data_IF_950797856206
#
_entry.id   IF_950797856206
#
_cell.length_a   1.000
_cell.length_b   1.000
_cell.length_c   1.000
_cell.angle_alpha   90.00
_cell.angle_beta   90.00
_cell.angle_gamma   90.00
#
_symmetry.space_group_name_H-M   'P 1'
#
loop_
_entity.id
_entity.type
_entity.pdbx_description
1 polymer ?
#
# COMPACT_ATOMS: atom_id res chain seq x y z
N UNK A 1 -22.06 13.80 3.14
CA UNK A 1 -20.69 13.41 3.39
C UNK A 1 -21.29 12.21 5.06
N UNK A 2 -20.44 10.99 4.80
CA UNK A 2 -21.05 10.08 5.87
C UNK A 2 -20.29 10.46 7.39
N UNK A 3 -19.99 11.25 7.87
CA UNK A 3 -19.35 12.13 9.06
C UNK A 3 -18.53 10.64 9.51
N UNK A 4 -17.76 10.25 8.70
CA UNK A 4 -16.20 9.52 9.30
C UNK A 4 -15.50 9.75 9.40
N UNK A 5 -14.74 9.93 10.64
CA UNK A 5 -13.24 10.54 10.65
C UNK A 5 -12.57 9.38 9.45
N UNK A 6 -11.72 10.57 9.32
CA UNK A 6 -10.36 10.58 8.62
C UNK A 6 -9.32 11.14 9.18
N UNK A 7 -7.83 10.70 8.41
CA UNK A 7 -6.51 11.10 8.67
C UNK A 7 -5.81 10.81 7.48
N UNK A 8 -5.14 11.75 6.72
CA UNK A 8 -4.06 11.57 5.45
C UNK A 8 -2.77 11.92 6.11
N UNK A 9 -2.06 10.64 5.83
CA UNK A 9 -0.62 10.28 6.18
C UNK A 9 0.06 10.29 5.12
N UNK A 10 1.27 10.83 4.60
CA UNK A 10 2.45 10.46 3.89
C UNK A 10 3.19 9.15 4.34
N UNK A 11 3.76 8.83 5.00
CA UNK A 11 4.37 7.15 5.33
C UNK A 11 3.45 6.23 5.27
N UNK A 12 3.52 5.07 4.91
CA UNK A 12 2.61 3.81 5.19
C UNK A 12 2.75 3.76 6.61
N UNK A 13 4.34 3.63 6.86
CA UNK A 13 4.70 2.99 8.27
C UNK A 13 4.16 3.93 9.69
N UNK A 14 3.42 5.02 9.48
CA UNK A 14 2.97 5.82 10.46
C UNK A 14 1.60 5.46 10.82
N UNK A 15 0.91 4.84 9.83
CA UNK A 15 -0.53 4.33 10.00
C UNK A 15 -0.35 2.53 10.40
N UNK A 16 0.52 1.79 9.68
CA UNK A 16 0.65 0.38 9.76
C UNK A 16 0.23 0.07 10.46
N UNK A 17 0.81 0.42 11.95
CA UNK A 17 0.35 -0.68 13.42
C UNK A 17 -1.22 -0.49 14.12
N UNK A 18 -1.95 0.56 12.96
CA UNK A 18 -3.31 0.76 13.79
C UNK A 18 -4.45 0.26 12.50
N UNK A 19 -4.11 -0.30 11.73
CA UNK A 19 -4.97 -1.16 10.34
C UNK A 19 -5.27 -2.50 10.61
N UNK A 20 -6.73 -2.44 10.54
CA UNK A 20 -7.07 -3.79 10.11
C UNK A 20 -6.90 -4.29 8.62
N UNK A 21 -7.01 -3.09 8.12
CA UNK A 21 -7.68 -3.74 5.88
C UNK A 21 -6.12 -2.38 5.65
N UNK A 22 -5.63 -3.26 5.09
CA UNK A 22 -4.49 -1.93 4.06
C UNK A 22 -4.97 -2.53 2.48
N UNK A 23 -6.16 -1.75 1.56
CA UNK A 23 -6.51 -2.05 0.62
C UNK A 23 -4.99 -0.75 -0.47
N UNK A 24 -4.72 -1.65 -1.18
CA UNK A 24 -3.34 -0.65 -1.88
C UNK A 24 -4.25 -0.91 -3.37
N UNK A 25 -3.60 0.05 -3.91
CA UNK A 25 -4.06 0.61 -5.57
C UNK A 25 -2.86 0.30 -6.47
N UNK A 26 -2.76 0.37 -7.89
CA UNK A 26 -1.81 0.38 -8.42
C UNK A 26 -2.06 1.94 -8.88
N UNK A 27 -0.13 2.65 -8.47
CA UNK A 27 0.24 3.74 -9.49
C UNK A 27 -0.24 3.23 -11.07
N UNK A 28 -1.43 4.77 -11.30
CA UNK A 28 -1.52 4.41 -12.89
C UNK A 28 -0.82 5.71 -13.73
N UNK A 29 0.09 5.14 -14.50
CA UNK A 29 1.14 6.03 -15.10
C UNK A 29 0.30 6.60 -16.19
N UNK A 30 -0.72 6.39 -16.31
CA UNK A 30 -1.54 6.97 -17.31
C UNK A 30 -2.60 8.85 -16.76
N UNK A 31 -1.87 8.73 -15.40
CA UNK A 31 -2.74 9.72 -14.92
C UNK A 31 -1.58 10.94 -14.46
N UNK A 32 -0.56 10.77 -15.19
CA UNK A 32 0.63 11.33 -14.95
C UNK A 32 0.71 12.17 -15.96
N UNK A 33 1.24 13.79 -16.11
CA UNK A 33 1.50 14.15 -17.02
C UNK A 33 3.37 14.42 -17.36
N UNK A 34 4.04 13.87 -16.54
CA UNK A 34 5.25 13.88 -16.65
C UNK A 34 5.62 12.50 -16.13
N UNK A 35 6.70 11.63 -16.95
CA UNK A 35 7.25 10.95 -16.75
C UNK A 35 8.25 10.50 -15.16
N UNK A 36 8.63 11.45 -14.95
CA UNK A 36 9.44 11.57 -13.66
C UNK A 36 8.63 11.20 -12.92
N UNK A 37 7.55 12.38 -12.59
CA UNK A 37 6.86 11.95 -11.03
C UNK A 37 6.28 10.87 -10.83
N UNK A 38 5.71 10.08 -11.92
CA UNK A 38 5.42 8.73 -12.05
C UNK A 38 6.38 7.70 -11.55
N UNK A 39 7.86 7.48 -11.60
CA UNK A 39 9.02 7.21 -11.74
C UNK A 39 9.46 7.69 -10.15
N UNK A 40 8.56 8.61 -10.08
CA UNK A 40 8.85 8.66 -7.90
C UNK A 40 8.63 8.43 -7.29
N UNK A 41 6.76 8.18 -8.17
CA UNK A 41 5.65 7.72 -6.81
C UNK A 41 5.28 6.09 -7.06
N UNK A 42 5.65 5.63 -8.11
CA UNK A 42 5.79 4.06 -8.30
C UNK A 42 6.28 3.24 -7.07
N UNK A 43 7.48 3.99 -6.85
CA UNK A 43 8.42 3.56 -6.31
C UNK A 43 8.51 3.51 -4.78
N UNK A 44 7.47 4.79 -4.32
CA UNK A 44 7.53 5.38 -2.53
C UNK A 44 6.75 4.46 -1.89
N UNK A 45 5.47 3.96 -2.66
CA UNK A 45 4.72 3.01 -1.53
C UNK A 45 4.71 1.55 -2.42
N UNK A 46 5.91 0.70 -1.87
CA UNK A 46 5.80 -0.12 -1.65
C UNK A 46 5.90 -1.21 -0.42
N UNK A 47 5.12 -2.04 -0.55
CA UNK A 47 4.95 -2.72 0.80
C UNK A 47 5.74 -4.28 0.20
N UNK A 48 6.83 -4.33 1.66
CA UNK A 48 7.69 -5.17 1.26
C UNK A 48 7.67 -5.59 2.86
N UNK A 49 8.40 -7.09 3.40
CA UNK A 49 8.38 -7.97 3.81
C UNK A 49 8.74 -7.30 6.03
N UNK A 50 9.80 -5.73 5.63
CA UNK A 50 10.22 -5.10 6.57
C UNK A 50 8.90 -4.18 7.05
N UNK A 51 8.06 -3.50 6.08
CA UNK A 51 6.78 -2.92 6.51
C UNK A 51 5.71 -4.05 7.20
N UNK A 52 5.81 -5.31 6.69
CA UNK A 52 4.81 -5.96 6.93
C UNK A 52 4.86 -6.56 8.51
N UNK A 53 6.17 -6.48 8.95
CA UNK A 53 6.72 -6.43 10.93
C UNK A 53 5.93 -5.27 11.29
N UNK A 54 5.65 -4.36 10.96
CA UNK A 54 5.26 -3.18 11.78
C UNK A 54 3.30 -3.28 11.71
N UNK A 55 2.62 -4.23 10.76
CA UNK A 55 1.16 -4.36 10.54
C UNK A 55 1.19 -5.12 11.49
N UNK A 56 -0.10 -5.50 12.24
CA UNK A 56 -0.94 -6.66 13.32
C UNK A 56 -1.06 -7.84 12.36
N UNK A 57 -0.93 -8.88 13.69
CA UNK A 57 -0.87 -10.07 12.87
C UNK A 57 -1.88 -10.66 12.25
N UNK A 58 -3.30 -9.82 12.48
CA UNK A 58 -4.50 -9.77 11.79
C UNK A 58 -4.88 -9.16 10.68
N UNK A 59 -4.41 -8.27 10.52
CA UNK A 59 -4.92 -7.41 9.35
C UNK A 59 -4.59 -7.90 8.02
N UNK A 60 -5.38 -7.84 7.29
CA UNK A 60 -5.15 -8.04 5.78
C UNK A 60 -4.76 -7.02 4.62
N UNK A 61 -4.19 -7.85 4.13
CA UNK A 61 -4.00 -6.69 2.73
C UNK A 61 -4.35 -7.39 1.15
N UNK A 62 -5.22 -6.13 0.85
CA UNK A 62 -6.38 -6.17 -0.12
C UNK A 62 -5.80 -5.47 -1.73
N UNK A 63 -5.62 -6.27 -2.92
CA UNK A 63 -5.22 -5.48 -3.94
C UNK A 63 -6.46 -5.57 -5.00
N UNK A 64 -6.56 -4.64 -6.04
CA UNK A 64 -7.81 -5.39 -6.92
C UNK A 64 -7.04 -5.89 -8.07
N UNK A 65 -5.90 -5.66 -8.32
CA UNK A 65 -4.49 -6.46 -9.13
C UNK A 65 -5.09 -6.25 -10.83
N UNK A 66 -4.73 -5.89 -11.62
CA UNK A 66 -3.13 -6.92 -11.57
C UNK A 66 -1.95 -5.39 -10.98
N UNK A 67 -1.26 -5.89 -10.01
CA UNK A 67 -0.29 -5.16 -9.25
C UNK A 67 1.06 -4.86 -10.18
N UNK A 68 1.82 -3.96 -10.10
CA UNK A 68 2.95 -3.57 -10.76
C UNK A 68 3.78 -3.99 -9.87
N UNK A 69 4.66 -2.96 -8.67
CA UNK A 69 5.77 -2.60 -7.91
C UNK A 69 5.16 -2.01 -6.48
N UNK A 70 4.13 -2.01 -6.03
CA UNK A 70 3.39 -1.48 -5.51
C UNK A 70 3.61 -2.47 -4.10
N UNK A 71 3.27 -3.63 -4.25
CA UNK A 71 3.34 -4.92 -3.34
C UNK A 71 4.64 -5.48 -3.49
N UNK A 72 5.59 -5.98 -3.14
CA UNK A 72 6.64 -6.97 -3.24
C UNK A 72 6.27 -8.57 -3.44
N UNK A 73 7.02 -8.96 -4.35
CA UNK A 73 6.75 -10.74 -4.39
C UNK A 73 7.01 -11.77 -2.93
N UNK A 74 7.94 -10.83 -1.92
CA UNK A 74 7.88 -11.66 -0.80
C UNK A 74 7.10 -11.63 0.41
N UNK A 75 6.13 -10.79 0.04
CA UNK A 75 4.40 -10.22 0.67
C UNK A 75 3.35 -11.67 0.20
N UNK A 76 3.84 -12.12 -0.91
CA UNK A 76 2.57 -13.34 -1.27
C UNK A 76 2.68 -14.68 -0.75
N UNK A 77 3.68 -15.23 0.61
CA UNK A 77 3.89 -15.35 0.92
C UNK A 77 3.68 -15.40 2.77
N UNK A 78 3.24 -14.10 2.79
CA UNK A 78 2.78 -14.00 3.77
C UNK A 78 1.19 -14.27 4.05
N UNK A 79 0.78 -14.75 5.66
CA UNK A 79 -0.49 -14.87 5.61
C UNK A 79 -1.75 -14.12 5.42
N UNK A 80 -1.13 -12.79 5.69
CA UNK A 80 -2.13 -11.54 5.52
C UNK A 80 -2.49 -11.32 4.30
N UNK A 81 -1.53 -11.52 3.26
CA UNK A 81 -1.94 -11.61 1.81
C UNK A 81 -3.38 -12.42 1.44
N UNK A 82 -4.04 -11.58 1.03
CA UNK A 82 -5.50 -12.39 0.78
C UNK A 82 -6.02 -11.33 -0.65
#
# INVERSE_FOLDING_TARGET
>A
RNNIPYEEVVRLEDAMPSLDILYMTRVQKERFFNEEDYVRMKDFYILDKAKMKLAPEDMYVLHPLPRVNEISTEVDNDPRAA
#
